data_IF_994397288455
#
_entry.id   IF_994397288455
#
_cell.length_a   1.000
_cell.length_b   1.000
_cell.length_c   1.000
_cell.angle_alpha   90.00
_cell.angle_beta   90.00
_cell.angle_gamma   90.00
#
_symmetry.space_group_name_H-M   'P 1'
#
loop_
_entity.id
_entity.type
_entity.pdbx_description
1 polymer ?
#
# COMPACT_ATOMS: atom_id res chain seq x y z
N UNK A 1 -13.57 -23.76 8.12
CA UNK A 1 -12.51 -23.29 7.18
C UNK A 1 -11.94 -21.96 7.52
N UNK A 2 -12.16 -21.19 8.10
CA UNK A 2 -11.80 -19.63 8.34
C UNK A 2 -10.45 -19.74 9.22
N UNK A 3 -10.57 -20.75 10.51
CA UNK A 3 -9.16 -20.88 11.21
C UNK A 3 -7.92 -21.78 10.34
N UNK A 4 -8.37 -22.45 9.01
CA UNK A 4 -7.03 -22.94 8.50
C UNK A 4 -6.46 -21.94 7.88
N UNK A 5 -6.82 -20.95 7.20
CA UNK A 5 -7.07 -19.75 6.12
C UNK A 5 -5.57 -18.56 7.00
N UNK A 6 -6.68 -18.56 8.52
CA UNK A 6 -5.89 -17.61 9.27
C UNK A 6 -4.60 -18.04 9.35
N UNK A 7 -4.49 -19.02 9.81
CA UNK A 7 -2.97 -19.77 9.79
C UNK A 7 -2.47 -20.24 8.54
N UNK A 8 -2.47 -20.24 7.54
CA UNK A 8 -1.79 -19.66 6.42
C UNK A 8 -1.04 -18.44 5.85
N UNK A 9 -2.08 -17.18 6.45
CA UNK A 9 -1.47 -16.32 6.29
C UNK A 9 -0.46 -15.90 7.06
N UNK A 10 -0.90 -16.27 8.37
CA UNK A 10 0.11 -15.83 9.57
C UNK A 10 2.25 -16.70 9.49
N UNK A 11 1.45 -18.18 8.38
CA UNK A 11 2.70 -19.05 8.29
C UNK A 11 3.52 -18.35 7.38
N UNK A 12 2.73 -17.70 6.21
CA UNK A 12 3.32 -17.09 4.97
C UNK A 12 4.22 -15.83 5.47
N UNK A 13 3.74 -14.48 6.29
CA UNK A 13 4.12 -13.74 6.89
C UNK A 13 5.81 -14.00 7.49
N UNK A 14 5.17 -15.37 8.70
CA UNK A 14 6.39 -15.34 9.42
C UNK A 14 7.55 -16.02 8.61
N UNK A 15 7.59 -16.91 7.19
CA UNK A 15 8.10 -17.84 6.70
C UNK A 15 9.05 -16.59 5.41
N UNK A 16 8.35 -15.43 4.99
CA UNK A 16 8.92 -14.33 4.69
C UNK A 16 9.82 -13.82 5.33
N UNK A 17 9.96 -13.42 6.87
CA UNK A 17 10.17 -12.61 7.64
C UNK A 17 11.57 -12.33 7.45
N UNK A 18 12.30 -13.21 7.24
CA UNK A 18 13.74 -13.38 7.41
C UNK A 18 14.36 -12.37 6.08
N UNK A 19 13.81 -12.85 5.10
CA UNK A 19 14.22 -11.73 3.51
C UNK A 19 13.72 -10.99 3.73
N UNK A 20 12.85 -10.45 4.34
CA UNK A 20 11.84 -8.71 4.17
C UNK A 20 12.87 -7.73 5.41
N UNK A 21 13.30 -8.77 6.13
CA UNK A 21 14.43 -8.08 7.27
C UNK A 21 15.66 -7.70 6.47
N UNK A 22 15.82 -9.16 5.90
CA UNK A 22 17.40 -8.70 5.15
C UNK A 22 17.34 -7.64 4.08
N UNK A 23 16.04 -7.37 3.36
CA UNK A 23 15.64 -6.30 2.20
C UNK A 23 15.34 -4.98 2.90
N UNK A 24 14.66 -4.96 3.89
CA UNK A 24 14.67 -3.41 4.66
C UNK A 24 15.86 -2.89 5.11
N UNK A 25 16.86 -4.23 5.81
CA UNK A 25 18.18 -3.79 6.45
C UNK A 25 18.88 -2.95 5.28
N UNK A 26 19.00 -3.84 4.01
CA UNK A 26 19.90 -3.18 2.74
C UNK A 26 19.00 -1.64 2.69
N UNK A 27 17.84 -1.68 2.24
CA UNK A 27 17.17 -0.36 2.01
C UNK A 27 18.18 0.63 3.25
N UNK A 28 17.75 0.40 4.42
CA UNK A 28 18.14 1.31 5.48
C UNK A 28 19.50 1.48 5.40
N UNK A 29 20.34 1.01 5.44
CA UNK A 29 21.79 0.86 5.29
C UNK A 29 22.55 1.72 3.78
N UNK A 30 21.23 1.93 3.04
CA UNK A 30 22.07 2.35 1.38
C UNK A 30 20.74 4.07 1.66
N UNK A 31 21.01 4.53 2.31
CA UNK A 31 20.08 6.07 1.72
C UNK A 31 20.73 6.57 0.61
N UNK A 32 19.11 7.07 -0.30
CA UNK A 32 19.31 7.40 -1.34
C UNK A 32 18.28 8.56 -1.89
N UNK A 33 18.49 9.53 -2.09
CA UNK A 33 18.24 11.08 -2.27
C UNK A 33 16.83 10.93 -2.92
N UNK A 34 16.10 12.38 -3.00
CA UNK A 34 14.55 11.93 -3.66
C UNK A 34 14.45 11.60 -5.29
N UNK A 35 14.36 11.10 -5.88
CA UNK A 35 14.61 11.04 -7.65
C UNK A 35 15.95 10.47 -7.95
N UNK A 36 16.85 9.87 -6.57
CA UNK A 36 18.17 9.23 -7.16
C UNK A 36 17.87 8.11 -6.57
N UNK A 37 17.23 7.12 -5.98
CA UNK A 37 16.76 6.48 -5.77
C UNK A 37 17.13 4.77 -6.33
N UNK A 38 17.90 4.92 -7.54
CA UNK A 38 18.46 3.52 -8.26
C UNK A 38 18.62 2.31 -7.74
N UNK A 39 19.71 2.30 -6.32
CA UNK A 39 19.96 1.08 -5.66
C UNK A 39 18.39 0.74 -4.88
N UNK A 40 17.82 1.22 -4.33
CA UNK A 40 16.66 0.99 -3.76
C UNK A 40 15.64 0.13 -4.76
N UNK A 41 15.77 0.80 -5.82
CA UNK A 41 14.69 0.17 -7.25
C UNK A 41 15.15 -0.69 -7.75
N UNK A 42 16.70 -1.06 -8.12
CA UNK A 42 16.95 -2.21 -8.31
C UNK A 42 16.65 -3.69 -7.55
N UNK A 43 16.96 -3.44 -6.30
CA UNK A 43 16.63 -4.06 -5.33
C UNK A 43 15.65 -4.46 -4.72
N UNK A 44 14.55 -3.99 -4.99
CA UNK A 44 13.45 -3.97 -4.87
C UNK A 44 12.56 -4.39 -5.84
N UNK A 45 12.74 -4.52 -7.18
CA UNK A 45 12.56 -5.27 -8.38
C UNK A 45 12.72 -6.17 -8.45
N UNK A 46 14.15 -6.79 -8.14
CA UNK A 46 14.97 -7.95 -8.43
C UNK A 46 14.10 -8.56 -7.25
N UNK A 47 14.18 -7.96 -5.89
CA UNK A 47 12.80 -9.10 -5.16
C UNK A 47 11.70 -9.06 -4.94
N UNK A 48 10.91 -8.24 -5.87
CA UNK A 48 9.26 -8.81 -6.08
C UNK A 48 9.69 -9.72 -7.28
N UNK A 49 10.44 -9.71 -8.60
CA UNK A 49 10.81 -10.77 -9.63
C UNK A 49 10.58 -12.08 -8.87
N UNK A 50 11.62 -12.50 -8.04
CA UNK A 50 12.10 -13.35 -7.25
C UNK A 50 11.11 -14.17 -6.53
N UNK A 51 10.03 -13.25 -6.87
CA UNK A 51 8.77 -13.53 -6.04
C UNK A 51 7.39 -13.98 -6.47
N UNK A 52 8.25 -13.62 -7.65
CA UNK A 52 7.22 -14.33 -8.87
C UNK A 52 6.29 -13.36 -9.32
N UNK A 53 6.64 -11.92 -9.16
CA UNK A 53 5.70 -10.71 -9.60
C UNK A 53 6.34 -10.13 -11.17
N UNK A 54 5.53 -9.86 -11.54
CA UNK A 54 5.63 -9.19 -13.34
C UNK A 54 5.96 -7.94 -13.63
N UNK A 55 7.48 -7.08 -13.12
CA UNK A 55 7.55 -6.28 -12.76
C UNK A 55 8.26 -5.40 -13.99
N UNK A 56 8.11 -4.14 -14.23
CA UNK A 56 8.20 -3.25 -15.32
C UNK A 56 9.41 -2.43 -14.42
N UNK A 57 10.13 -2.49 -14.43
CA UNK A 57 11.40 -1.56 -14.42
C UNK A 57 11.24 -0.06 -15.00
N UNK A 58 12.03 1.27 -13.97
CA UNK A 58 11.69 2.27 -14.54
C UNK A 58 10.58 2.57 -15.13
N UNK A 59 9.19 2.66 -14.47
CA UNK A 59 7.74 3.21 -15.14
C UNK A 59 7.94 4.02 -15.02
N UNK A 60 7.75 4.69 -15.60
CA UNK A 60 7.18 6.88 -15.87
C UNK A 60 8.45 7.12 -15.20
N UNK A 61 9.29 6.73 -14.87
CA UNK A 61 10.21 7.61 -14.10
C UNK A 61 11.25 6.49 -13.88
N UNK A 62 12.96 6.82 -13.94
CA UNK A 62 13.84 5.78 -14.04
C UNK A 62 13.95 5.24 -12.34
N UNK A 63 13.40 6.17 -11.83
CA UNK A 63 13.59 5.22 -10.10
C UNK A 63 12.43 4.82 -9.66
N UNK A 64 10.81 4.64 -10.59
CA UNK A 64 9.90 4.24 -10.61
C UNK A 64 9.62 2.31 -10.86
N UNK A 65 8.63 1.76 -10.36
CA UNK A 65 9.07 0.38 -10.64
C UNK A 65 6.69 -0.13 -10.68
N UNK A 66 6.63 -0.85 -11.61
CA UNK A 66 5.29 -1.05 -11.67
C UNK A 66 5.69 -3.22 -11.22
N UNK A 67 4.77 -3.58 -10.44
CA UNK A 67 4.70 -4.84 -10.07
C UNK A 67 3.44 -5.29 -10.08
N UNK A 68 3.06 -6.27 -10.69
CA UNK A 68 1.57 -7.03 -10.54
C UNK A 68 2.14 -9.00 -10.80
N UNK A 69 1.03 -9.11 -9.65
CA UNK A 69 0.96 -10.58 -9.37
C UNK A 69 -0.29 -11.29 -10.32
N UNK A 70 -0.13 -12.31 -10.62
CA UNK A 70 -1.47 -12.82 -11.35
C UNK A 70 -1.08 -14.50 -10.39
N UNK A 71 -2.20 -15.05 -9.53
CA UNK A 71 -1.96 -15.79 -8.68
C UNK A 71 -2.04 -16.85 -9.77
N UNK A 72 -1.85 -18.46 -9.90
CA UNK A 72 -2.25 -19.60 -10.47
C UNK A 72 -3.48 -19.99 -10.91
N UNK A 73 -3.79 -19.56 -11.67
CA UNK A 73 -5.70 -20.44 -11.35
C UNK A 73 -6.30 -19.06 -12.27
N UNK A 74 -6.25 -17.51 -12.73
CA UNK A 74 -6.39 -16.76 -12.72
C UNK A 74 -6.33 -15.64 -11.98
N UNK A 75 -7.24 -14.39 -12.35
CA UNK A 75 -8.01 -13.68 -11.92
C UNK A 75 -9.32 -13.97 -10.99
N UNK A 76 -9.08 -14.53 -9.92
CA UNK A 76 -10.59 -14.77 -9.10
C UNK A 76 -10.26 -13.57 -7.78
N UNK A 77 -9.46 -12.56 -8.21
CA UNK A 77 -8.88 -11.60 -7.60
C UNK A 77 -10.00 -10.46 -7.47
N UNK A 78 -9.82 -9.79 -6.16
CA UNK A 78 -10.89 -8.84 -5.88
C UNK A 78 -10.24 -7.57 -6.96
N UNK A 79 -10.69 -7.30 -8.00
CA UNK A 79 -11.07 -6.11 -9.06
C UNK A 79 -11.69 -4.70 -8.28
N UNK A 80 -10.44 -4.21 -7.93
CA UNK A 80 -11.17 -2.84 -7.83
C UNK A 80 -11.42 -1.58 -8.35
N UNK A 81 -12.35 -1.66 -9.29
CA UNK A 81 -12.62 -0.41 -10.39
C UNK A 81 -12.72 -0.91 -11.85
N UNK A 82 -13.31 -0.17 -12.95
CA UNK A 82 -13.13 -0.46 -14.09
C UNK A 82 -12.19 0.35 -14.69
N UNK A 83 -11.43 0.02 -15.50
CA UNK A 83 -10.37 0.20 -16.19
C UNK A 83 -10.18 2.06 -16.58
N UNK A 84 -11.01 3.11 -16.24
CA UNK A 84 -11.31 4.39 -17.45
C UNK A 84 -11.94 4.80 -15.63
N UNK A 85 -10.70 5.58 -15.31
CA UNK A 85 -10.94 6.99 -14.77
C UNK A 85 -10.00 7.67 -14.32
N UNK A 86 -9.68 8.93 -14.49
CA UNK A 86 -8.75 9.59 -14.48
C UNK A 86 -8.23 10.30 -13.00
N UNK A 87 -6.76 10.75 -13.02
CA UNK A 87 -7.13 11.46 -11.39
C UNK A 87 -6.92 12.64 -11.04
N UNK A 88 -7.33 13.02 -9.55
CA UNK A 88 -7.50 14.50 -9.42
C UNK A 88 -7.15 14.77 -7.76
N UNK A 89 -6.64 15.72 -7.88
CA UNK A 89 -5.94 15.80 -6.28
C UNK A 89 -6.30 17.01 -5.27
N UNK A 90 -6.60 16.28 -3.75
CA UNK A 90 -6.42 18.09 -3.18
C UNK A 90 -6.07 17.29 -1.98
N UNK A 91 -5.23 18.27 -0.82
CA UNK A 91 -4.91 17.74 0.20
C UNK A 91 -5.04 17.77 1.75
N UNK A 92 -4.53 16.99 2.70
CA UNK A 92 -3.85 17.40 4.12
C UNK A 92 -3.00 16.00 3.98
N UNK A 93 -1.65 16.23 4.20
CA UNK A 93 -0.88 15.08 3.87
C UNK A 93 -0.53 14.26 2.46
N UNK A 94 0.35 14.94 1.85
CA UNK A 94 0.52 14.42 0.40
C UNK A 94 1.56 13.66 0.39
N UNK A 95 0.66 12.06 -0.34
CA UNK A 95 1.21 10.96 -0.29
C UNK A 95 0.03 10.30 -2.01
N UNK A 96 0.95 9.61 -2.51
CA UNK A 96 0.74 9.37 -3.90
C UNK A 96 -0.82 8.08 -3.62
N UNK A 97 -0.57 7.58 -2.81
CA UNK A 97 -1.89 6.77 -1.80
C UNK A 97 -3.08 7.75 -1.87
N UNK A 98 -3.00 9.02 -1.90
CA UNK A 98 -4.52 10.06 -1.70
C UNK A 98 -4.82 10.14 -2.97
N UNK A 99 -4.17 9.99 -4.06
CA UNK A 99 -4.37 9.99 -5.61
C UNK A 99 -5.22 8.76 -6.19
N UNK A 100 -4.76 7.65 -5.00
CA UNK A 100 -5.61 6.30 -5.35
C UNK A 100 -6.65 5.98 -4.67
N UNK A 101 -7.08 6.37 -3.35
CA UNK A 101 -8.07 6.84 -2.60
C UNK A 101 -9.46 7.76 -3.44
N UNK A 102 -8.75 8.26 -4.50
CA UNK A 102 -9.91 9.16 -5.03
C UNK A 102 -10.13 8.60 -6.26
N UNK A 103 -9.52 7.19 -6.79
CA UNK A 103 -10.13 6.02 -7.83
C UNK A 103 -10.85 4.99 -6.83
N UNK A 104 -10.10 4.40 -5.93
CA UNK A 104 -10.52 3.22 -5.33
C UNK A 104 -10.59 3.53 -3.88
N UNK A 105 -11.27 2.19 -3.15
CA UNK A 105 -11.52 2.16 -1.72
C UNK A 105 -9.60 2.14 -1.43
N UNK A 106 -9.85 2.74 -0.36
CA UNK A 106 -7.94 2.39 0.50
C UNK A 106 -8.13 2.43 1.36
N UNK A 107 -6.71 2.06 1.84
CA UNK A 107 -6.66 1.63 3.53
C UNK A 107 -5.20 1.96 3.17
N UNK A 108 -4.80 3.67 4.90
CA UNK A 108 -3.42 3.94 4.31
C UNK A 108 -3.46 3.58 6.44
N UNK A 109 -2.89 2.37 6.67
CA UNK A 109 -2.61 1.80 7.79
C UNK A 109 -1.07 2.50 8.66
N UNK A 110 -1.09 3.27 9.70
CA UNK A 110 0.46 3.51 10.25
C UNK A 110 -0.03 2.86 11.46
N UNK A 111 1.09 2.57 12.18
CA UNK A 111 0.90 1.42 12.98
C UNK A 111 2.36 2.23 14.23
N UNK A 112 2.25 2.20 15.47
CA UNK A 112 3.57 2.55 16.33
C UNK A 112 5.17 1.81 16.09
N UNK A 113 6.41 2.04 16.07
CA UNK A 113 7.36 1.43 16.39
C UNK A 113 8.13 2.33 17.60
N UNK A 114 9.08 2.02 18.60
CA UNK A 114 9.44 2.60 19.68
C UNK A 114 10.72 3.32 19.12
N UNK A 115 10.46 4.79 18.69
CA UNK A 115 10.97 5.69 18.71
C UNK A 115 10.96 7.31 19.58
N UNK A 116 11.70 7.99 19.66
CA UNK A 116 12.10 8.49 21.15
C UNK A 116 11.90 9.84 20.31
N UNK A 117 11.74 10.02 18.82
CA UNK A 117 11.59 11.25 18.01
C UNK A 117 10.37 10.99 17.35
N UNK A 118 10.18 12.07 16.76
CA UNK A 118 8.73 12.04 15.33
C UNK A 118 9.20 11.50 14.37
N UNK A 119 7.85 11.23 13.24
CA UNK A 119 8.26 10.96 11.86
C UNK A 119 9.30 11.86 11.04
N UNK A 120 10.20 11.68 10.20
CA UNK A 120 11.02 12.58 9.60
C UNK A 120 12.14 13.07 10.74
N UNK A 121 12.11 12.33 11.58
CA UNK A 121 13.88 12.70 12.39
C UNK A 121 14.49 11.61 12.26
N UNK A 122 16.38 11.65 12.36
CA UNK A 122 16.97 10.70 12.10
C UNK A 122 17.09 9.76 13.63
N UNK A 123 16.48 10.09 14.49
CA UNK A 123 15.94 9.17 15.89
C UNK A 123 14.85 8.38 15.52
N UNK A 124 13.90 8.74 14.47
CA UNK A 124 13.11 7.71 14.11
C UNK A 124 13.59 6.80 12.96
N UNK A 125 13.95 7.59 12.22
CA UNK A 125 15.28 6.07 11.00
C UNK A 125 16.03 5.43 11.34
N UNK A 126 16.53 6.41 12.58
CA UNK A 126 17.38 4.97 13.19
C UNK A 126 16.36 3.65 14.38
N UNK A 127 15.15 4.11 14.95
CA UNK A 127 14.36 3.25 15.14
C UNK A 127 13.87 2.27 14.33
N UNK A 128 13.33 2.98 13.21
CA UNK A 128 12.70 2.33 12.08
C UNK A 128 13.91 0.85 11.09
N UNK A 129 15.01 0.98 11.59
CA UNK A 129 15.98 0.17 11.27
C UNK A 129 15.98 -0.70 11.96
N UNK A 130 15.72 -0.44 13.27
CA UNK A 130 15.99 -1.47 14.26
C UNK A 130 15.11 -3.12 14.55
N UNK A 131 15.75 -4.01 15.33
CA UNK A 131 15.23 -5.58 15.43
C UNK A 131 14.03 -4.95 16.34
N UNK A 132 13.64 -4.39 17.37
CA UNK A 132 12.40 -3.72 18.21
C UNK A 132 11.04 -3.24 16.78
N UNK A 133 11.72 -2.46 16.13
CA UNK A 133 10.56 -2.31 14.76
C UNK A 133 9.69 -3.73 13.87
N UNK A 134 10.15 -4.78 14.48
CA UNK A 134 9.86 -6.14 13.39
C UNK A 134 9.12 -6.39 13.96
N UNK A 135 8.91 -6.74 15.22
CA UNK A 135 7.61 -7.47 15.62
C UNK A 135 6.08 -6.10 15.70
N UNK A 136 6.01 -5.19 15.58
CA UNK A 136 4.98 -4.20 15.29
C UNK A 136 4.85 -3.89 13.88
N UNK A 137 6.21 -4.12 12.85
CA UNK A 137 5.72 -4.35 11.47
C UNK A 137 5.25 -5.63 11.25
N UNK A 138 5.46 -6.70 10.97
CA UNK A 138 4.82 -8.13 11.42
C UNK A 138 3.50 -8.24 11.44
N UNK A 139 3.13 -7.59 12.52
CA UNK A 139 2.20 -7.26 12.95
C UNK A 139 0.85 -6.81 12.13
N UNK A 140 1.54 -5.57 11.49
CA UNK A 140 0.92 -5.20 10.77
C UNK A 140 0.48 -5.47 9.46
N UNK A 141 1.58 -6.24 8.89
CA UNK A 141 1.99 -6.93 7.45
C UNK A 141 0.26 -8.06 7.83
N UNK A 142 -0.02 -8.81 8.51
CA UNK A 142 -0.30 -9.72 9.22
C UNK A 142 -2.36 -9.13 9.51
N UNK A 143 -2.39 -8.13 9.64
CA UNK A 143 -3.64 -7.25 10.35
C UNK A 143 -3.82 -6.86 8.83
N UNK A 144 -3.03 -6.34 7.67
CA UNK A 144 -3.12 -6.03 6.07
C UNK A 144 -3.53 -7.10 5.14
N UNK A 145 -2.67 -8.44 5.61
CA UNK A 145 -2.75 -9.77 4.52
C UNK A 145 -4.37 -10.10 5.22
N UNK A 146 -4.89 -10.25 6.49
CA UNK A 146 -6.07 -10.88 6.88
C UNK A 146 -7.22 -9.77 6.48
N UNK A 147 -7.15 -8.53 6.79
CA UNK A 147 -8.04 -7.80 5.72
C UNK A 147 -8.32 -8.24 4.08
N UNK A 148 -7.08 -8.16 3.56
CA UNK A 148 -7.11 -8.77 2.48
C UNK A 148 -7.98 -10.18 1.85
N UNK A 149 -8.06 -11.00 2.74
CA UNK A 149 -8.56 -12.08 2.86
C UNK A 149 -9.83 -12.14 3.55
N UNK A 150 -10.38 -10.83 4.19
CA UNK A 150 -11.62 -11.24 4.31
C UNK A 150 -12.49 -11.03 3.53
N UNK A 151 -11.80 -9.16 2.67
CA UNK A 151 -12.67 -9.18 1.93
C UNK A 151 -12.43 -9.80 0.09
N UNK A 152 -11.61 -10.52 0.54
CA UNK A 152 -11.38 -11.87 -1.19
C UNK A 152 -12.56 -12.97 -0.24
N UNK A 153 -12.70 -13.24 0.62
CA UNK A 153 -13.93 -14.67 1.39
C UNK A 153 -15.06 -14.37 1.35
N UNK A 154 -15.33 -13.06 2.27
CA UNK A 154 -16.67 -12.46 1.96
C UNK A 154 -17.38 -11.25 0.87
N UNK A 155 -18.00 -11.50 -0.38
CA UNK A 155 -18.48 -11.03 -1.08
C UNK A 155 -19.52 -9.99 -0.72
N UNK A 156 -19.90 -9.67 0.12
CA UNK A 156 -20.86 -9.05 1.12
C UNK A 156 -20.22 -7.97 1.88
N UNK A 157 -19.39 -8.37 2.57
CA UNK A 157 -18.40 -7.35 2.69
C UNK A 157 -17.70 -6.28 1.75
N UNK A 158 -17.19 -6.87 1.27
CA UNK A 158 -16.43 -6.30 -0.18
C UNK A 158 -17.76 -5.59 -1.02
N UNK A 159 -18.91 -5.83 -1.23
CA UNK A 159 -20.03 -5.04 -1.72
C UNK A 159 -20.62 -4.02 -1.31
N UNK A 160 -20.41 -3.97 0.22
CA UNK A 160 -20.53 -2.84 1.41
C UNK A 160 -19.12 -1.75 1.09
N UNK A 161 -18.24 -2.40 0.97
CA UNK A 161 -16.42 -1.18 0.66
C UNK A 161 -16.88 -0.37 -0.48
N UNK A 162 -17.16 -1.68 -1.80
CA UNK A 162 -17.56 -0.77 -2.77
C UNK A 162 -18.99 0.48 -2.60
N UNK A 163 -19.92 -0.21 -2.57
CA UNK A 163 -21.01 0.81 -2.18
C UNK A 163 -20.60 2.22 -1.25
N UNK A 164 -19.96 2.14 -0.02
CA UNK A 164 -19.24 2.82 0.74
C UNK A 164 -18.96 4.15 -0.10
N UNK A 165 -17.78 4.04 -0.72
CA UNK A 165 -16.81 4.20 -1.64
C UNK A 165 -17.59 5.11 -2.42
N UNK A 166 -18.67 4.47 -3.27
CA UNK A 166 -19.20 4.93 -4.49
C UNK A 166 -20.46 5.94 -3.57
N UNK A 167 -21.16 5.78 -3.01
CA UNK A 167 -22.39 6.74 -2.30
C UNK A 167 -21.11 8.30 -1.71
N UNK A 168 -19.79 8.14 -0.77
CA UNK A 168 -19.06 8.86 -0.90
C UNK A 168 -18.54 9.56 -2.04
N UNK A 169 -18.18 9.15 -3.04
CA UNK A 169 -18.06 9.67 -4.61
C UNK A 169 -19.27 10.57 -5.19
N UNK A 170 -20.16 10.04 -4.71
CA UNK A 170 -21.34 11.05 -5.30
C UNK A 170 -21.46 12.16 -5.03
N UNK A 171 -21.38 11.89 -3.30
CA UNK A 171 -21.69 13.21 -2.17
C UNK A 171 -20.96 14.22 -2.85
N UNK A 172 -19.69 14.03 -2.77
CA UNK A 172 -18.69 14.79 -3.03
C UNK A 172 -18.56 15.98 -4.47
N UNK A 173 -19.34 14.98 -5.00
CA UNK A 173 -19.76 15.75 -6.80
C UNK A 173 -20.68 16.46 -6.46
N UNK A 174 -21.43 16.42 -5.33
CA UNK A 174 -22.71 17.35 -5.15
C UNK A 174 -22.15 18.23 -4.33
N UNK A 175 -21.29 18.43 -3.40
CA UNK A 175 -20.63 19.49 -2.62
C UNK A 175 -19.97 20.33 -3.66
N UNK A 176 -19.54 19.71 -4.40
CA UNK A 176 -18.39 20.73 -5.60
C UNK A 176 -19.39 21.59 -6.86
N UNK A 177 -20.89 21.06 -7.27
CA UNK A 177 -21.33 21.63 -7.68
C UNK A 177 -22.65 22.80 -6.70
N UNK A 178 -22.53 22.73 -5.78
CA UNK A 178 -23.13 23.23 -4.73
C UNK A 178 -22.35 24.70 -4.44
N UNK A 179 -20.53 24.29 -4.29
CA UNK A 179 -19.90 25.53 -3.84
C UNK A 179 -19.03 25.82 -5.53
N UNK A 180 -19.80 25.58 -6.34
CA UNK A 180 -19.41 27.05 -7.26
C UNK A 180 -20.55 28.15 -7.64
N UNK A 181 -20.52 29.03 -6.69
CA UNK A 181 -20.80 30.09 -6.47
C UNK A 181 -19.73 31.24 -7.78
N UNK A 182 -20.55 31.81 -8.70
CA UNK A 182 -19.78 32.50 -9.36
C UNK A 182 -18.81 33.69 -8.32
N UNK A 183 -18.05 33.76 -8.92
CA UNK A 183 -17.45 34.92 -8.39
C UNK A 183 -17.92 36.19 -8.85
N UNK A 184 -18.52 37.13 -8.07
CA UNK A 184 -19.41 38.15 -9.02
C UNK A 184 -18.28 38.99 -10.21
N UNK A 185 -19.29 39.44 -10.66
CA UNK A 185 -18.66 40.87 -12.02
C UNK A 185 -18.51 42.00 -11.42
#
# INVERSE_FOLDING_TARGET
>A
MAVALNAVVHQAVESSAGELWELGQFLWGNPETSMKEATAHDKLSEFLERKGFQVARRYLLDTAFRAEFCAPGGIDGVLFGDADEALVVSAASSSDSGNVSQALPCLQAAFAIASAGANHSKTFAAAAGSREAQAPTRRAAKILALTALDLYTDPKLLGRVKQEFHDWKSNQQEDRKENKQPCGS
#
